data_IF_095658009363
#
_entry.id   IF_095658009363
#
_cell.length_a   1.000
_cell.length_b   1.000
_cell.length_c   1.000
_cell.angle_alpha   90.00
_cell.angle_beta   90.00
_cell.angle_gamma   90.00
#
_symmetry.space_group_name_H-M   'P 1'
#
loop_
_entity.id
_entity.type
_entity.pdbx_description
1 polymer ?
#
# COMPACT_ATOMS: atom_id res chain seq x y z
N UNK A 1 -4.52 -0.24 -3.99
CA UNK A 1 -3.80 1.22 -3.58
C UNK A 1 -3.19 1.91 -4.15
N UNK A 2 -3.82 2.99 -5.00
CA UNK A 2 -2.74 4.37 -5.71
C UNK A 2 -2.32 5.01 -4.84
N UNK A 3 -0.88 5.70 -4.83
CA UNK A 3 -0.05 6.58 -4.41
C UNK A 3 0.11 7.62 -5.36
N UNK A 4 -0.19 8.72 -5.29
CA UNK A 4 0.54 9.99 -6.26
C UNK A 4 1.38 10.51 -5.98
N UNK A 5 2.43 10.70 -6.66
CA UNK A 5 3.24 10.87 -6.20
C UNK A 5 3.15 13.01 -6.01
N UNK A 6 4.42 13.03 -4.89
CA UNK A 6 4.55 14.29 -4.38
C UNK A 6 4.37 15.51 -5.33
N UNK A 7 5.31 15.76 -5.81
CA UNK A 7 6.37 16.75 -7.63
C UNK A 7 4.12 17.66 -7.44
N UNK A 8 4.84 18.85 -7.71
CA UNK A 8 3.19 19.93 -8.14
C UNK A 8 2.88 19.20 -9.18
N UNK A 9 3.32 18.95 -10.23
CA UNK A 9 2.76 18.37 -11.77
C UNK A 9 1.46 16.73 -11.45
N UNK A 10 2.09 16.49 -10.69
CA UNK A 10 1.42 15.00 -10.40
C UNK A 10 0.22 15.31 -9.38
N UNK A 11 0.10 16.46 -8.18
CA UNK A 11 -0.55 16.87 -7.30
C UNK A 11 -1.68 17.44 -8.42
N UNK A 12 -1.17 18.27 -9.35
CA UNK A 12 -2.42 18.98 -10.24
C UNK A 12 -3.44 17.97 -10.81
N UNK A 13 -3.08 16.68 -11.00
CA UNK A 13 -3.41 15.82 -11.89
C UNK A 13 -4.42 14.81 -11.15
N UNK A 14 -4.23 15.19 -9.57
CA UNK A 14 -4.80 14.31 -8.69
C UNK A 14 -6.23 14.32 -8.79
N UNK A 15 -7.32 14.54 -8.84
CA UNK A 15 -8.51 14.74 -9.51
C UNK A 15 -9.19 13.64 -10.43
N UNK A 16 -7.87 13.84 -11.54
CA UNK A 16 -8.05 12.96 -12.94
C UNK A 16 -7.67 11.85 -12.28
N UNK A 17 -6.10 11.29 -11.64
CA UNK A 17 -6.04 10.09 -11.83
C UNK A 17 -7.40 9.22 -10.35
N UNK A 18 -7.75 10.14 -9.38
CA UNK A 18 -8.83 9.93 -8.70
C UNK A 18 -10.03 8.88 -9.45
N UNK A 19 -10.90 10.71 -10.51
CA UNK A 19 -11.67 9.49 -11.98
C UNK A 19 -11.54 8.49 -11.91
N UNK A 20 -10.17 8.34 -12.66
CA UNK A 20 -10.08 6.50 -13.34
C UNK A 20 -9.58 6.05 -12.35
N UNK A 21 -9.29 5.66 -10.86
CA UNK A 21 -8.90 4.88 -10.15
C UNK A 21 -10.28 3.72 -10.29
N UNK A 22 -9.87 2.33 -10.40
CA UNK A 22 -10.90 1.40 -10.21
C UNK A 22 -11.88 1.54 -9.17
N UNK A 23 -13.11 0.85 -8.87
CA UNK A 23 -13.71 1.23 -7.61
C UNK A 23 -13.49 0.48 -6.90
N UNK A 24 -13.35 0.83 -5.53
CA UNK A 24 -12.75 0.38 -4.60
C UNK A 24 -11.19 -0.10 -4.05
N UNK A 25 -10.01 1.01 -5.00
CA UNK A 25 -9.07 1.14 -5.09
C UNK A 25 -8.74 2.51 -4.86
N UNK A 26 -8.50 2.45 -2.84
CA UNK A 26 -8.37 3.98 -2.38
C UNK A 26 -6.80 4.63 -3.19
N UNK A 27 -7.06 6.23 -3.38
CA UNK A 27 -6.45 7.09 -4.01
C UNK A 27 -5.55 7.98 -2.77
N UNK A 28 -4.53 7.64 -2.92
CA UNK A 28 -3.52 8.80 -1.66
C UNK A 28 -2.60 9.62 -2.15
N UNK A 29 -2.80 11.11 -1.86
CA UNK A 29 -1.87 11.70 -1.97
C UNK A 29 -0.78 12.76 -1.31
N UNK A 30 0.84 11.79 -1.53
CA UNK A 30 1.77 12.53 -1.00
C UNK A 30 1.84 14.33 -0.55
N UNK A 31 2.04 14.46 0.10
CA UNK A 31 2.05 16.02 1.07
C UNK A 31 4.03 16.45 0.38
N UNK A 32 3.96 17.14 0.36
CA UNK A 32 5.03 18.08 -0.63
C UNK A 32 6.33 18.04 0.41
N UNK A 33 6.14 17.46 1.71
CA UNK A 33 7.46 17.57 2.60
C UNK A 33 7.70 15.77 3.03
N UNK A 34 6.28 15.09 2.51
CA UNK A 34 6.36 13.67 2.61
C UNK A 34 7.79 12.87 2.34
N UNK A 35 8.29 12.03 2.56
CA UNK A 35 8.72 11.43 2.30
C UNK A 35 8.82 10.38 1.33
N UNK A 36 9.39 10.39 0.02
CA UNK A 36 9.23 9.73 -0.86
C UNK A 36 9.20 8.12 -1.21
N UNK A 37 8.00 7.48 -1.49
CA UNK A 37 7.19 6.31 -1.17
C UNK A 37 8.25 5.36 -2.51
N UNK A 38 8.84 5.99 -3.16
CA UNK A 38 9.38 5.20 -4.34
C UNK A 38 10.85 5.40 -4.04
N UNK A 39 11.49 6.42 -3.67
CA UNK A 39 12.62 6.27 -2.83
C UNK A 39 12.75 5.12 -1.24
N UNK A 40 11.73 5.19 -0.43
CA UNK A 40 11.76 4.31 0.77
C UNK A 40 11.02 2.87 0.02
N UNK A 41 11.22 2.60 -0.94
CA UNK A 41 10.64 1.11 -1.42
C UNK A 41 11.99 0.85 -2.36
N UNK A 42 12.93 1.52 -2.75
CA UNK A 42 14.67 1.29 -3.31
C UNK A 42 13.56 0.74 -5.01
N UNK A 43 12.44 1.49 -5.66
CA UNK A 43 12.29 1.39 -6.77
C UNK A 43 12.08 2.74 -7.73
N UNK A 44 12.60 2.30 -9.09
CA UNK A 44 12.92 3.47 -10.00
C UNK A 44 11.58 3.36 -10.89
N UNK A 45 11.80 4.87 -12.28
CA UNK A 45 10.63 4.42 -12.88
C UNK A 45 10.39 3.71 -13.64
N UNK A 46 9.17 2.98 -14.09
CA UNK A 46 8.82 2.02 -15.06
C UNK A 46 9.41 0.49 -14.25
N UNK A 47 9.66 0.42 -12.87
CA UNK A 47 9.63 -0.91 -12.21
C UNK A 47 8.23 -0.99 -11.46
N UNK A 48 8.10 -2.41 -11.54
CA UNK A 48 7.20 -3.26 -10.63
C UNK A 48 7.53 -3.81 -9.19
N UNK A 49 7.00 -3.57 -8.11
CA UNK A 49 7.45 -4.04 -6.82
C UNK A 49 6.46 -5.02 -6.22
N UNK A 50 6.44 -6.03 -6.48
CA UNK A 50 5.61 -7.15 -6.41
C UNK A 50 5.23 -7.83 -4.35
N UNK A 51 4.37 -7.22 -3.54
CA UNK A 51 4.35 -7.79 -2.23
C UNK A 51 3.77 -8.52 -2.19
N UNK A 52 4.00 -9.86 -1.44
CA UNK A 52 2.73 -10.61 -0.81
C UNK A 52 1.87 -9.91 0.02
N UNK A 53 0.92 -10.94 0.90
CA UNK A 53 -0.20 -10.91 2.19
C UNK A 53 0.72 -9.94 3.32
N UNK A 54 2.10 -10.34 3.00
CA UNK A 54 2.98 -10.25 4.57
C UNK A 54 3.74 -9.13 4.35
N UNK A 55 3.57 -8.14 3.06
CA UNK A 55 4.54 -7.09 2.72
C UNK A 55 6.36 -7.17 2.61
N UNK A 56 6.43 -8.64 2.31
CA UNK A 56 7.27 -9.23 1.75
C UNK A 56 7.63 -9.00 0.15
N UNK A 57 8.63 -8.01 -0.21
CA UNK A 57 8.96 -7.65 -1.95
C UNK A 57 9.01 -9.20 -2.20
N UNK A 58 8.22 -9.85 -3.27
CA UNK A 58 8.66 -10.78 -3.90
C UNK A 58 9.17 -10.58 -4.96
N UNK A 59 8.86 -10.06 -6.05
CA UNK A 59 9.56 -9.41 -7.69
C UNK A 59 9.56 -8.06 -7.23
N UNK A 60 10.97 -7.57 -7.89
CA UNK A 60 11.61 -6.32 -8.40
C UNK A 60 11.85 -6.34 -9.75
N UNK A 61 10.75 -5.99 -10.84
CA UNK A 61 10.94 -5.85 -12.23
C UNK A 61 10.96 -5.02 -12.79
N UNK A 62 12.41 -4.69 -13.55
CA UNK A 62 12.74 -3.57 -14.24
C UNK A 62 12.88 -4.25 -15.79
N UNK A 63 13.28 -2.61 -16.40
CA UNK A 63 13.15 -2.74 -17.65
C UNK A 63 13.90 -3.84 -18.12
N UNK A 64 14.03 -4.64 -19.61
CA UNK A 64 12.97 -4.39 -19.93
C UNK A 64 11.53 -5.33 -19.66
N UNK A 65 11.53 -5.72 -19.21
CA UNK A 65 10.59 -6.96 -18.47
C UNK A 65 9.62 -6.20 -17.78
N UNK A 66 9.48 -5.36 -17.53
CA UNK A 66 8.21 -4.05 -16.94
C UNK A 66 6.99 -3.92 -18.05
N UNK A 67 7.37 -3.88 -19.48
CA UNK A 67 6.97 -3.24 -20.20
C UNK A 67 5.63 -4.17 -20.18
N UNK A 68 4.04 -3.18 -19.91
CA UNK A 68 3.04 -4.10 -19.91
C UNK A 68 2.04 -4.65 -21.01
N UNK A 69 3.09 -5.21 -22.02
CA UNK A 69 2.64 -5.65 -23.38
C UNK A 69 2.98 -7.09 -23.09
N UNK A 70 4.29 -7.16 -22.12
CA UNK A 70 4.66 -8.34 -22.01
C UNK A 70 3.95 -9.25 -20.86
N UNK A 71 4.21 -10.78 -20.67
CA UNK A 71 3.24 -11.16 -19.59
C UNK A 71 4.06 -11.16 -17.92
N UNK A 72 5.25 -10.46 -18.05
CA UNK A 72 6.02 -10.50 -16.71
C UNK A 72 5.39 -10.08 -15.53
N UNK A 73 5.13 -9.29 -15.55
CA UNK A 73 4.03 -8.19 -14.39
C UNK A 73 3.07 -9.05 -14.35
N UNK A 74 2.55 -9.75 -15.21
CA UNK A 74 1.06 -10.15 -14.53
C UNK A 74 1.25 -11.52 -14.33
N UNK A 75 2.07 -12.21 -14.54
CA UNK A 75 2.75 -13.58 -13.90
C UNK A 75 3.07 -13.29 -12.37
N UNK A 76 4.37 -12.45 -12.59
CA UNK A 76 4.84 -12.18 -10.84
C UNK A 76 3.43 -11.70 -10.16
N UNK A 77 2.25 -11.20 -10.35
CA UNK A 77 1.33 -10.97 -9.88
C UNK A 77 0.63 -11.57 -9.41
N UNK A 78 0.48 -12.52 -10.42
CA UNK A 78 -0.51 -14.10 -10.91
C UNK A 78 0.65 -15.13 -9.33
N UNK A 79 1.76 -15.51 -9.37
CA UNK A 79 2.61 -16.13 -8.78
C UNK A 79 2.61 -15.69 -7.70
N UNK A 80 2.48 -14.42 -6.71
CA UNK A 80 2.28 -13.65 -5.56
C UNK A 80 1.19 -13.86 -5.01
N UNK A 81 0.04 -13.81 -5.74
CA UNK A 81 -1.46 -13.61 -5.46
C UNK A 81 -1.50 -15.67 -5.09
N UNK A 82 -1.40 -16.60 -5.97
CA UNK A 82 -2.36 -17.98 -5.62
C UNK A 82 -0.97 -18.43 -5.16
N UNK A 83 0.08 -18.27 -4.35
CA UNK A 83 1.11 -18.98 -3.78
C UNK A 83 0.99 -18.74 -1.96
N UNK A 84 0.89 -19.69 -1.22
CA UNK A 84 0.74 -19.22 0.25
C UNK A 84 2.27 -18.99 0.67
N UNK A 85 2.95 -17.93 0.06
CA UNK A 85 4.30 -17.83 0.44
C UNK A 85 4.14 -17.14 1.72
N UNK A 86 3.74 -16.15 2.30
CA UNK A 86 3.84 -16.26 4.04
C UNK A 86 2.48 -16.82 4.19
N UNK A 87 2.62 -17.91 5.05
CA UNK A 87 1.55 -18.61 5.67
C UNK A 87 0.75 -18.04 6.57
N UNK A 88 -0.30 -16.76 6.25
CA UNK A 88 -1.33 -16.50 6.91
C UNK A 88 -2.24 -17.29 6.90
N UNK A 89 -2.38 -17.88 7.92
CA UNK A 89 -4.02 -18.12 8.67
C UNK A 89 -4.86 -16.77 8.55
N UNK A 90 -5.71 -17.17 8.22
CA UNK A 90 -6.89 -16.34 7.97
C UNK A 90 -7.50 -16.54 9.34
N UNK A 91 -6.62 -15.61 10.55
CA UNK A 91 -7.17 -15.40 11.64
C UNK A 91 -8.85 -14.54 11.70
N UNK A 92 -9.42 -15.51 11.94
CA UNK A 92 -11.17 -15.41 12.02
C UNK A 92 -11.08 -14.68 13.83
N UNK A 93 -10.71 -12.94 14.08
CA UNK A 93 -11.29 -12.31 15.03
C UNK A 93 -12.35 -12.21 15.09
N UNK A 94 -13.12 -13.27 15.61
CA UNK A 94 -14.37 -13.18 16.18
C UNK A 94 -14.36 -11.94 17.43
N UNK A 95 -14.71 -10.93 16.82
CA UNK A 95 -15.36 -9.42 17.86
C UNK A 95 -15.80 -10.36 18.81
N UNK A 96 -14.58 -10.39 20.13
CA UNK A 96 -15.72 -10.24 21.48
C UNK A 96 -15.85 -8.64 21.48
N UNK A 97 -17.32 -8.35 21.36
CA UNK A 97 -18.00 -7.15 22.21
C UNK A 97 -17.75 -6.84 23.61
N UNK A 98 -16.82 -6.03 23.66
CA UNK A 98 -16.55 -5.55 24.61
C UNK A 98 -17.51 -4.32 25.13
N UNK A 99 -18.34 -4.39 25.92
CA UNK A 99 -19.57 -3.12 26.59
C UNK A 99 -18.79 -1.95 27.37
N UNK A 100 -18.76 -0.88 26.51
CA UNK A 100 -17.93 0.15 26.92
C UNK A 100 -18.80 0.69 28.09
N UNK A 101 -17.97 0.77 29.63
CA UNK A 101 -18.35 1.60 30.94
C UNK A 101 -17.82 3.00 30.51
N UNK A 102 -18.08 4.01 30.81
CA UNK A 102 -17.80 4.90 30.42
C UNK A 102 -17.00 5.54 31.77
N UNK A 103 -15.37 6.05 32.18
CA UNK A 103 -15.38 6.55 33.10
C UNK A 103 -13.97 7.80 32.27
N UNK A 104 -14.22 9.31 33.08
CA UNK A 104 -12.91 10.25 32.00
C UNK A 104 -11.79 9.95 33.38
N UNK A 105 -10.51 10.44 33.06
CA UNK A 105 -9.19 10.73 33.14
C UNK A 105 -8.00 10.53 32.06
N UNK A 106 -8.06 12.06 31.78
CA UNK A 106 -7.08 12.45 31.05
C UNK A 106 -5.41 12.02 30.91
N UNK A 107 -4.90 11.49 30.20
CA UNK A 107 -3.27 11.26 30.38
C UNK A 107 -3.19 11.96 28.62
N UNK A 108 -2.24 13.23 28.22
CA UNK A 108 -1.48 13.50 27.58
C UNK A 108 -0.35 11.92 27.29
N UNK A 109 -0.30 11.54 26.52
CA UNK A 109 1.39 10.56 25.81
C UNK A 109 0.95 11.66 24.51
N UNK A 110 2.13 12.16 23.85
CA UNK A 110 2.94 11.95 22.79
C UNK A 110 3.45 10.96 21.97
N UNK A 111 3.18 10.53 20.93
CA UNK A 111 4.02 9.66 19.90
C UNK A 111 3.21 9.57 18.51
N UNK A 112 3.99 10.29 17.22
CA UNK A 112 3.95 10.01 16.04
C UNK A 112 3.88 8.43 15.70
N UNK A 113 3.28 7.96 14.37
CA UNK A 113 3.90 7.14 13.80
C UNK A 113 1.68 6.44 13.50
N UNK A 114 1.16 7.27 12.97
CA UNK A 114 -0.42 6.11 13.13
C UNK A 114 -0.79 6.65 11.02
N UNK A 115 0.11 7.10 10.14
CA UNK A 115 0.13 6.82 8.95
C UNK A 115 0.53 5.73 8.12
N UNK A 116 1.26 4.87 8.93
CA UNK A 116 1.77 3.71 7.90
C UNK A 116 1.00 2.10 8.03
N UNK A 117 0.27 2.48 8.96
CA UNK A 117 -0.39 1.02 9.60
C UNK A 117 -1.74 0.05 8.93
N UNK A 118 -1.65 1.50 7.37
CA UNK A 118 -2.61 1.04 6.79
C UNK A 118 -2.65 -0.04 5.61
N UNK A 119 -1.12 -0.70 5.27
CA UNK A 119 -0.79 -1.22 4.05
C UNK A 119 -0.51 -2.81 4.47
N UNK A 120 -0.27 -3.18 5.66
CA UNK A 120 -0.19 -4.51 5.86
C UNK A 120 -0.96 -5.11 7.30
N UNK A 121 -2.46 -5.45 6.92
CA UNK A 121 -3.08 -6.48 7.07
C UNK A 121 -3.48 -7.56 6.95
N UNK A 122 -2.90 -8.78 6.89
CA UNK A 122 -3.88 -10.36 7.00
C UNK A 122 -5.20 -9.97 6.13
#
# INVERSE_FOLDING_TARGET
MIVNEREAQSRAMYWELKRRAPSGVPVYQQAPLQDDVWEALDGDKDDFLVYDRCGRLTFHIVLPYSFLHYPYVEAAIRATYHKNICNCSVSNHKTHTHTHTHTHTQKVLNSDTHSLHAILQC
#
